data_IF_085430800325
#
_entry.id   IF_085430800325
#
_cell.length_a   1.000
_cell.length_b   1.000
_cell.length_c   1.000
_cell.angle_alpha   90.00
_cell.angle_beta   90.00
_cell.angle_gamma   90.00
#
_symmetry.space_group_name_H-M   'P 1'
#
loop_
_entity.id
_entity.type
_entity.pdbx_description
1 polymer ?
#
# COMPACT_ATOMS: atom_id res chain seq x y z
N UNK A 1 -24.16 4.63 -13.54
CA UNK A 1 -23.71 4.20 -12.45
C UNK A 1 -22.66 5.59 -11.87
N UNK A 2 -23.26 5.85 -10.72
CA UNK A 2 -21.97 6.63 -9.74
C UNK A 2 -20.69 6.53 -9.52
N UNK A 3 -19.58 7.45 -10.04
CA UNK A 3 -18.24 6.68 -9.78
C UNK A 3 -18.05 6.63 -8.15
N UNK A 4 -18.70 7.02 -7.23
CA UNK A 4 -19.09 6.74 -6.25
C UNK A 4 -19.47 5.18 -5.28
N UNK A 5 -20.57 4.87 -6.32
CA UNK A 5 -21.05 3.58 -6.64
C UNK A 5 -20.04 2.78 -6.70
N UNK A 6 -19.50 2.83 -7.66
CA UNK A 6 -18.15 2.18 -8.42
C UNK A 6 -17.29 1.67 -7.27
N UNK A 7 -16.81 3.13 -6.68
CA UNK A 7 -15.69 3.09 -5.46
C UNK A 7 -16.12 1.78 -4.29
N UNK A 8 -17.48 2.14 -4.33
CA UNK A 8 -18.08 1.58 -3.14
C UNK A 8 -18.29 -0.17 -3.27
N UNK A 9 -18.62 -0.40 -3.90
CA UNK A 9 -18.77 -1.74 -5.02
C UNK A 9 -17.53 -2.50 -5.28
N UNK A 10 -16.21 -1.43 -5.55
CA UNK A 10 -14.91 -1.99 -5.50
C UNK A 10 -14.59 -1.83 -3.80
N UNK A 11 -15.19 -1.14 -3.18
CA UNK A 11 -14.81 -1.67 -1.84
C UNK A 11 -15.52 -2.81 -1.04
N UNK A 12 -16.40 -3.10 -1.29
CA UNK A 12 -17.37 -4.06 -1.25
C UNK A 12 -17.40 -5.42 -2.10
N UNK A 13 -16.73 -5.40 -2.76
CA UNK A 13 -16.25 -6.37 -3.62
C UNK A 13 -14.76 -6.80 -3.29
N UNK A 14 -14.11 -5.90 -3.23
CA UNK A 14 -12.84 -6.15 -2.45
C UNK A 14 -12.68 -6.75 -1.18
N UNK A 15 -14.02 -6.00 -0.46
CA UNK A 15 -14.29 -6.62 0.80
C UNK A 15 -15.10 -7.88 0.95
N UNK A 16 -15.20 -8.66 0.34
CA UNK A 16 -15.43 -9.77 -0.23
C UNK A 16 -14.45 -10.94 -0.74
N UNK A 17 -13.42 -9.93 0.00
CA UNK A 17 -12.11 -11.12 0.68
C UNK A 17 -12.60 -12.44 0.85
N UNK A 18 -11.63 -13.46 0.14
CA UNK A 18 -11.42 -14.91 0.37
C UNK A 18 -11.29 -14.95 1.90
N UNK A 19 -12.61 -15.14 2.92
CA UNK A 19 -12.37 -15.71 4.22
C UNK A 19 -10.98 -16.48 4.83
N UNK A 20 -10.48 -17.08 3.85
CA UNK A 20 -9.68 -17.86 4.28
C UNK A 20 -7.95 -17.38 4.07
N UNK A 21 -7.40 -16.90 5.74
CA UNK A 21 -6.92 -17.26 6.35
C UNK A 21 -5.67 -15.78 5.79
N UNK A 22 -5.77 -14.25 6.60
CA UNK A 22 -4.44 -13.67 6.95
C UNK A 22 -3.55 -14.58 7.28
N UNK A 23 -2.31 -15.23 6.67
CA UNK A 23 -1.64 -16.33 7.36
C UNK A 23 -0.74 -15.07 7.48
N UNK A 24 -0.42 -14.64 8.78
CA UNK A 24 0.58 -14.14 9.63
C UNK A 24 2.12 -14.20 8.79
N UNK A 25 2.15 -15.20 8.88
CA UNK A 25 3.62 -15.71 8.42
C UNK A 25 3.89 -14.95 7.02
N UNK A 26 3.15 -15.12 6.02
CA UNK A 26 3.11 -14.88 4.45
C UNK A 26 2.92 -13.28 5.10
N UNK A 27 2.01 -12.88 5.65
CA UNK A 27 2.53 -11.10 5.91
C UNK A 27 3.87 -10.72 6.44
N UNK A 28 4.30 -11.73 7.10
CA UNK A 28 5.61 -11.17 8.21
C UNK A 28 6.49 -11.45 6.58
N UNK A 29 6.75 -12.04 6.07
CA UNK A 29 7.54 -12.90 5.16
C UNK A 29 7.29 -11.50 4.04
N UNK A 30 6.11 -11.01 3.29
CA UNK A 30 6.24 -9.65 2.61
C UNK A 30 6.47 -8.78 2.91
N UNK A 31 6.19 -8.28 4.48
CA UNK A 31 7.24 -7.17 5.34
C UNK A 31 8.29 -7.16 5.31
N UNK A 32 9.20 -8.26 5.77
CA UNK A 32 10.74 -8.82 5.41
C UNK A 32 11.00 -8.62 4.41
N UNK A 33 10.97 -8.95 3.52
CA UNK A 33 11.07 -8.48 2.20
C UNK A 33 11.05 -7.25 1.89
N UNK A 34 10.21 -6.49 1.93
CA UNK A 34 10.31 -5.23 2.19
C UNK A 34 10.75 -4.53 2.74
N UNK A 35 11.08 -4.72 3.81
CA UNK A 35 12.12 -4.36 4.61
C UNK A 35 13.77 -4.00 4.52
N UNK A 36 14.05 -5.44 3.99
CA UNK A 36 15.58 -6.17 3.39
C UNK A 36 15.77 -5.23 2.16
N UNK A 37 14.88 -5.44 0.78
CA UNK A 37 15.20 -4.33 -0.39
C UNK A 37 15.54 -2.52 0.24
N UNK A 38 14.25 -2.40 0.73
CA UNK A 38 14.05 -0.85 1.36
C UNK A 38 15.57 -0.81 2.52
N UNK A 39 15.68 -1.38 3.30
CA UNK A 39 16.93 -0.94 3.92
C UNK A 39 17.74 -1.88 3.44
N UNK A 40 18.23 -2.18 2.41
CA UNK A 40 19.29 -2.52 1.94
C UNK A 40 19.77 -1.25 1.12
N UNK A 41 18.62 -0.74 0.00
CA UNK A 41 19.07 0.21 -0.90
C UNK A 41 19.22 1.68 0.41
N UNK A 42 18.71 1.99 1.24
CA UNK A 42 19.08 2.82 2.11
C UNK A 42 20.44 2.68 2.70
N UNK A 43 21.23 1.46 3.54
CA UNK A 43 22.26 1.56 3.72
C UNK A 43 23.64 2.26 2.89
N UNK A 44 22.87 1.37 1.55
CA UNK A 44 24.19 1.21 0.67
C UNK A 44 24.32 2.59 -0.26
N UNK A 45 23.08 2.82 -0.88
CA UNK A 45 22.56 3.79 -2.42
C UNK A 45 22.18 5.01 -1.58
N UNK A 46 21.63 5.08 -0.29
CA UNK A 46 21.11 6.24 0.32
C UNK A 46 19.52 6.50 0.02
N UNK A 47 18.56 7.64 0.54
CA UNK A 47 17.63 7.82 0.45
C UNK A 47 16.68 7.67 -1.05
N UNK A 48 17.40 8.42 -2.21
CA UNK A 48 17.05 8.55 -3.64
C UNK A 48 16.42 6.82 -3.96
N UNK A 49 17.85 6.05 -3.77
CA UNK A 49 17.50 4.97 -4.33
C UNK A 49 16.51 4.29 -3.65
N UNK A 50 16.44 4.52 -2.60
CA UNK A 50 15.52 3.89 -1.24
C UNK A 50 14.16 4.03 -1.89
N UNK A 51 13.94 5.08 -1.67
CA UNK A 51 12.56 5.44 -2.27
C UNK A 51 11.83 4.63 -3.31
N UNK A 52 12.91 4.81 -4.53
CA UNK A 52 12.44 3.94 -5.57
C UNK A 52 12.32 2.28 -5.41
N UNK A 53 13.22 2.09 -4.55
CA UNK A 53 13.21 0.48 -4.45
C UNK A 53 11.53 0.14 -3.35
N UNK A 54 11.07 1.41 -3.08
CA UNK A 54 9.87 0.96 -2.36
C UNK A 54 8.73 0.89 -3.23
N UNK A 55 8.71 1.97 -4.20
CA UNK A 55 7.70 1.85 -5.74
C UNK A 55 8.23 0.79 -6.51
N UNK A 56 9.15 0.12 -6.39
CA UNK A 56 9.48 -1.66 -7.51
C UNK A 56 8.67 -2.48 -6.28
N UNK A 57 8.97 -2.85 -4.52
CA UNK A 57 8.27 -3.75 -4.04
C UNK A 57 6.97 -3.17 -3.95
N UNK A 58 6.53 -2.23 -3.94
CA UNK A 58 4.81 -2.14 -4.23
C UNK A 58 4.34 -2.42 -5.71
N UNK A 59 5.07 -2.60 -6.55
CA UNK A 59 4.79 -2.66 -7.93
C UNK A 59 4.64 -4.58 -7.90
N UNK A 60 5.32 -5.20 -7.09
CA UNK A 60 5.74 -6.32 -6.83
C UNK A 60 4.78 -7.01 -6.27
N UNK A 61 4.12 -6.36 -5.03
CA UNK A 61 3.02 -6.50 -4.14
C UNK A 61 1.68 -6.95 -4.82
N UNK A 62 1.45 -5.84 -6.12
CA UNK A 62 0.48 -5.84 -6.68
C UNK A 62 0.44 -6.73 -7.62
N UNK A 63 1.44 -7.31 -8.39
CA UNK A 63 1.42 -8.35 -9.28
C UNK A 63 1.34 -10.06 -8.50
N UNK A 64 1.95 -10.01 -7.36
CA UNK A 64 1.54 -11.15 -6.03
C UNK A 64 -0.08 -11.12 -5.71
N UNK A 65 -0.91 -10.58 -5.70
CA UNK A 65 -2.21 -10.16 -5.54
C UNK A 65 -2.96 -10.00 -6.71
N UNK A 66 -2.83 -9.76 -7.79
CA UNK A 66 -3.06 -10.24 -8.89
C UNK A 66 -3.21 -11.73 -9.30
N UNK A 67 -4.31 -12.46 -8.49
CA UNK A 67 -4.71 -13.65 -9.06
C UNK A 67 -4.82 -14.24 -10.28
N UNK A 68 -4.73 -13.50 -11.37
CA UNK A 68 -5.77 -13.80 -12.92
C UNK A 68 -5.21 -12.71 -13.33
N UNK A 69 -4.15 -13.10 -14.69
CA UNK A 69 -4.40 -12.12 -15.68
C UNK A 69 -5.18 -11.32 -16.53
N UNK A 70 -6.71 -11.93 -15.61
CA UNK A 70 -7.94 -10.82 -16.38
C UNK A 70 -7.36 -9.70 -15.68
N UNK A 71 -7.50 -8.30 -16.17
CA UNK A 71 -7.21 -7.18 -15.79
C UNK A 71 -8.90 -6.79 -15.06
N UNK A 72 -8.25 -6.72 -13.49
CA UNK A 72 -9.44 -5.79 -11.88
C UNK A 72 -9.30 -4.88 -12.47
N UNK A 73 -9.69 -3.50 -13.29
CA UNK A 73 -9.19 -2.44 -13.63
C UNK A 73 -9.42 -1.64 -12.02
N UNK A 74 -10.22 -2.00 -11.40
CA UNK A 74 -10.61 -1.16 -10.64
C UNK A 74 -9.30 -1.68 -9.36
N UNK A 75 -8.95 -2.47 -8.85
CA UNK A 75 -7.91 -2.69 -8.07
C UNK A 75 -6.46 -2.15 -8.41
N UNK A 76 -6.33 -1.95 -9.87
CA UNK A 76 -5.17 -1.22 -10.30
C UNK A 76 -5.69 0.57 -9.92
N UNK A 77 -6.64 0.87 -10.18
CA UNK A 77 -7.19 2.17 -10.21
C UNK A 77 -7.30 2.35 -8.35
N UNK A 78 -7.51 1.59 -7.83
CA UNK A 78 -8.07 2.12 -6.15
C UNK A 78 -6.17 2.07 -5.45
N UNK A 79 -5.21 1.00 -6.33
CA UNK A 79 -3.64 0.96 -5.81
C UNK A 79 -3.37 2.00 -6.62
N UNK A 80 -3.16 2.67 -7.65
CA UNK A 80 -2.88 3.68 -7.88
C UNK A 80 -3.48 4.96 -7.33
N UNK A 81 -4.51 5.54 -6.96
CA UNK A 81 -5.13 6.62 -6.26
C UNK A 81 -4.56 6.76 -5.06
N UNK A 82 -4.74 5.12 -4.42
CA UNK A 82 -3.97 5.49 -3.08
C UNK A 82 -2.48 5.73 -3.27
N UNK A 83 -1.89 5.68 -3.65
CA UNK A 83 0.03 6.00 -3.92
C UNK A 83 -0.11 7.30 -4.52
N UNK A 84 -0.97 7.91 -4.90
CA UNK A 84 -1.39 9.10 -5.85
C UNK A 84 -1.40 10.02 -4.57
N UNK A 85 -2.53 9.54 -4.17
CA UNK A 85 -3.14 10.70 -2.58
C UNK A 85 -1.87 10.52 -1.60
N UNK A 86 -0.60 9.33 -1.48
CA UNK A 86 -0.14 9.30 -0.04
C UNK A 86 0.87 10.24 -0.76
N UNK A 87 1.65 9.92 -2.02
CA UNK A 87 2.75 10.73 -2.65
C UNK A 87 2.21 12.30 -2.42
N UNK A 88 1.39 12.61 -2.87
CA UNK A 88 0.74 13.95 -3.03
C UNK A 88 0.82 14.66 -1.33
N UNK A 89 0.33 13.82 -0.60
CA UNK A 89 0.53 14.17 0.72
C UNK A 89 1.97 14.26 1.55
N UNK A 90 2.61 13.66 1.19
CA UNK A 90 3.71 13.68 1.36
C UNK A 90 4.49 14.43 0.64
N UNK A 91 4.39 14.88 -0.52
CA UNK A 91 5.17 16.28 -1.13
C UNK A 91 4.72 17.53 -0.27
N UNK A 92 3.26 17.70 0.50
CA UNK A 92 2.62 18.84 1.10
C UNK A 92 3.51 19.00 2.00
N UNK A 93 3.89 17.77 2.56
CA UNK A 93 3.81 17.81 4.31
C UNK A 93 5.60 17.86 4.60
N UNK A 94 6.24 17.30 3.68
CA UNK A 94 8.01 17.20 3.90
C UNK A 94 8.40 18.15 4.45
N UNK A 95 8.10 19.86 3.71
CA UNK A 95 8.85 20.88 4.46
C UNK A 95 8.15 21.13 6.13
N UNK A 96 7.29 20.58 6.58
CA UNK A 96 7.02 20.31 8.03
C UNK A 96 7.19 19.33 8.76
N UNK A 97 7.90 19.04 9.14
CA UNK A 97 8.66 17.53 10.21
C UNK A 97 7.08 17.09 11.17
N UNK A 98 6.69 18.78 12.05
CA UNK A 98 5.69 18.12 12.64
C UNK A 98 4.31 17.32 12.13
N UNK A 99 4.31 18.18 10.69
CA UNK A 99 2.87 17.91 9.59
C UNK A 99 3.23 15.80 8.78
N UNK A 100 4.49 15.75 8.66
CA UNK A 100 5.08 14.62 8.04
C UNK A 100 4.77 13.32 8.77
N UNK A 101 5.32 13.78 10.34
CA UNK A 101 5.24 12.55 11.13
C UNK A 101 3.63 12.71 11.87
N UNK A 102 2.41 13.37 11.79
CA UNK A 102 1.40 13.46 11.97
C UNK A 102 0.29 12.28 10.79
N UNK A 103 1.25 12.83 9.37
CA UNK A 103 0.91 11.92 8.30
C UNK A 103 1.02 10.43 8.96
N UNK A 104 2.51 10.47 9.02
CA UNK A 104 3.13 9.00 9.43
C UNK A 104 1.96 7.86 10.03
N UNK A 105 2.16 8.61 11.12
CA UNK A 105 0.90 8.33 12.35
C UNK A 105 -0.19 7.80 11.52
N UNK A 106 -1.19 8.68 10.79
CA UNK A 106 -2.32 8.56 10.22
C UNK A 106 -2.19 7.31 9.27
N UNK A 107 -1.01 7.20 8.66
CA UNK A 107 -1.17 5.97 7.82
C UNK A 107 -0.87 4.82 8.40
N UNK A 108 0.19 4.91 9.32
CA UNK A 108 0.46 3.71 10.45
C UNK A 108 -1.20 3.37 10.88
N UNK A 109 -1.88 4.03 11.54
CA UNK A 109 -2.82 3.66 12.52
C UNK A 109 -3.72 2.91 11.40
N UNK A 110 -3.97 3.88 9.89
CA UNK A 110 -5.17 3.39 9.35
C UNK A 110 -4.50 1.78 8.45
N UNK A 111 -3.64 1.75 8.46
CA UNK A 111 -2.85 0.39 7.89
C UNK A 111 -3.22 -0.87 9.33
N UNK A 112 -2.66 -0.37 10.19
CA UNK A 112 -2.97 -1.08 11.65
C UNK A 112 -4.67 -1.49 11.44
N UNK A 113 -5.54 -0.39 11.49
CA UNK A 113 -6.75 -0.51 11.45
C UNK A 113 -7.49 -1.79 10.54
N UNK A 114 -6.74 -1.32 8.97
CA UNK A 114 -7.15 -1.79 7.64
C UNK A 114 -7.10 -3.47 8.18
N UNK A 115 -6.07 -3.94 9.33
CA UNK A 115 -5.69 -5.31 9.62
C UNK A 115 -6.23 -5.69 10.51
N UNK A 116 -6.55 -4.91 11.70
CA UNK A 116 -7.35 -5.44 12.98
C UNK A 116 -8.86 -5.69 12.22
N UNK A 117 -9.56 -4.92 11.54
CA UNK A 117 -10.59 -4.82 11.13
C UNK A 117 -11.11 -6.25 10.00
N UNK A 118 -9.90 -6.78 10.07
CA UNK A 118 -10.18 -8.22 9.21
C UNK A 118 -10.32 -7.88 7.73
N UNK A 119 -10.16 -8.49 6.89
CA UNK A 119 -10.20 -8.75 5.25
C UNK A 119 -11.63 -8.88 5.27
#
# INVERSE_FOLDING_TARGET
>A
MSWLRALRETARSGLTVERQRLDPVIAARAALGLALVVGFSLAVFGPAVAASSAFGAFQAAIATFQRSWRPRPTLALASGASLAVSTFLGYLTVSHEPLFLALLMLWTFLSGLAWAAGP
#
